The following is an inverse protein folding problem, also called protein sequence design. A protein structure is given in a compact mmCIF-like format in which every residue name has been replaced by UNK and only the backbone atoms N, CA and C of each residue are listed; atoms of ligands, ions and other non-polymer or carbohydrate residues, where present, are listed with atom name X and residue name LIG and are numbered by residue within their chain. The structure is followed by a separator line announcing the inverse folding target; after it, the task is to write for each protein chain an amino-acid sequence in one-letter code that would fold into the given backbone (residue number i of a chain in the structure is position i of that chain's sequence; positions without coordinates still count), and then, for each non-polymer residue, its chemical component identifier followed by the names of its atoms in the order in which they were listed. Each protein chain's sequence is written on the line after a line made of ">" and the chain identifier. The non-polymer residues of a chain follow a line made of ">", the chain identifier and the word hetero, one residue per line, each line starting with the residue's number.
data_IF_903106977379
#
_entry.id   IF_903106977379
#
_cell.length_a   1.000
_cell.length_b   1.000
_cell.length_c   1.000
_cell.angle_alpha   90.00
_cell.angle_beta   90.00
_cell.angle_gamma   90.00
#
_symmetry.space_group_name_H-M   'P 1'
#
loop_
_entity.id
_entity.type
_entity.pdbx_description
1 polymer ?
#
# COMPACT_ATOMS: atom_id res chain seq x y z
N UNK A 1 11.41 -15.95 -22.47
CA UNK A 1 11.39 -14.95 -21.51
C UNK A 1 12.33 -14.85 -20.49
N UNK A 2 12.63 -13.43 -20.20
CA UNK A 2 13.05 -12.96 -18.84
C UNK A 2 12.37 -13.72 -17.56
N UNK A 3 13.17 -14.26 -16.30
CA UNK A 3 12.73 -14.47 -15.20
C UNK A 3 11.92 -13.53 -14.84
N UNK A 4 10.48 -13.28 -14.65
CA UNK A 4 9.98 -11.64 -14.26
C UNK A 4 9.30 -11.84 -13.22
N UNK A 5 10.28 -12.28 -12.45
CA UNK A 5 10.40 -12.76 -10.69
C UNK A 5 12.02 -12.26 -10.46
N UNK A 6 12.91 -11.75 -11.29
CA UNK A 6 14.00 -10.88 -11.35
C UNK A 6 14.05 -9.58 -11.60
N UNK A 7 12.91 -9.45 -12.10
CA UNK A 7 12.69 -7.96 -12.69
C UNK A 7 11.97 -7.40 -11.92
N UNK A 8 10.89 -7.76 -11.39
CA UNK A 8 10.05 -6.71 -10.21
C UNK A 8 10.58 -7.37 -8.55
N UNK A 9 11.38 -6.58 -8.36
CA UNK A 9 11.65 -6.23 -6.97
C UNK A 9 10.24 -5.94 -6.11
N UNK A 10 10.62 -5.95 -4.94
CA UNK A 10 9.61 -5.13 -3.89
C UNK A 10 7.77 -5.25 -4.46
N UNK A 11 7.00 -4.25 -4.01
CA UNK A 11 5.91 -4.09 -3.47
C UNK A 11 5.23 -3.10 -4.73
N UNK A 12 4.36 -3.23 -5.56
CA UNK A 12 3.44 -2.26 -6.23
C UNK A 12 2.11 -1.71 -5.57
N UNK A 13 1.95 -0.98 -5.07
CA UNK A 13 0.66 -0.68 -4.35
C UNK A 13 -0.22 1.06 -5.17
N UNK A 14 -1.74 0.52 -4.75
CA UNK A 14 -2.40 1.65 -5.56
C UNK A 14 -2.23 2.72 -4.61
N UNK A 15 -2.34 4.28 -5.16
CA UNK A 15 -2.33 5.44 -4.67
C UNK A 15 -3.85 5.97 -4.78
N UNK A 16 -4.44 6.21 -3.67
CA UNK A 16 -5.45 7.33 -3.25
C UNK A 16 -6.56 6.30 -2.51
N UNK A 17 -7.56 6.85 -2.91
CA UNK A 17 -8.50 6.18 -1.65
C UNK A 17 -9.96 6.22 -3.09
N UNK A 18 -10.20 4.73 -3.45
CA UNK A 18 -11.64 4.53 -4.36
C UNK A 18 -12.95 5.09 -4.04
N UNK A 19 -13.23 5.77 -4.94
CA UNK A 19 -14.48 5.79 -4.56
C UNK A 19 -15.56 5.51 -5.32
N UNK A 20 -15.28 4.55 -6.10
CA UNK A 20 -16.41 3.67 -6.64
C UNK A 20 -16.29 3.86 -8.63
N UNK A 21 -16.57 3.21 -8.64
CA UNK A 21 -17.01 3.30 -10.24
C UNK A 21 -18.09 4.70 -10.68
N UNK A 22 -18.09 5.37 -12.01
CA UNK A 22 -18.73 6.38 -12.44
C UNK A 22 -19.73 5.30 -13.09
N UNK A 23 -20.99 5.38 -12.76
CA UNK A 23 -22.02 4.31 -13.66
C UNK A 23 -23.19 5.71 -14.27
N UNK A 24 -22.43 5.93 -15.36
CA UNK A 24 -23.17 6.76 -16.17
C UNK A 24 -24.32 6.31 -17.28
N UNK A 25 -25.20 6.30 -17.04
CA UNK A 25 -26.73 5.36 -16.93
C UNK A 25 -26.82 5.77 -19.00
N UNK A 26 -26.40 6.69 -19.22
CA UNK A 26 -26.68 7.37 -20.35
C UNK A 26 -25.12 6.58 -21.35
N UNK A 27 -24.32 6.07 -21.01
CA UNK A 27 -23.12 5.87 -21.78
C UNK A 27 -22.47 4.06 -21.31
N UNK A 28 -22.94 3.09 -21.88
CA UNK A 28 -22.71 1.53 -22.10
C UNK A 28 -21.41 1.60 -21.96
N UNK A 29 -20.32 2.39 -21.94
CA UNK A 29 -18.81 2.40 -21.64
C UNK A 29 -18.01 1.62 -20.65
N UNK A 30 -16.87 1.16 -20.75
CA UNK A 30 -15.78 1.00 -19.99
C UNK A 30 -16.05 1.51 -19.03
N UNK A 31 -16.55 0.50 -17.47
CA UNK A 31 -16.02 1.48 -16.29
C UNK A 31 -14.94 1.46 -15.89
N UNK A 32 -15.63 2.79 -15.63
CA UNK A 32 -14.47 4.01 -14.78
C UNK A 32 -14.29 4.31 -13.66
N UNK A 33 -12.87 4.02 -12.72
CA UNK A 33 -12.90 4.38 -11.56
C UNK A 33 -12.79 5.36 -10.97
N UNK A 34 -13.14 6.39 -10.30
CA UNK A 34 -13.00 7.49 -9.30
C UNK A 34 -12.01 7.55 -8.21
N UNK A 35 -10.69 8.09 -7.95
CA UNK A 35 -9.94 7.63 -7.45
C UNK A 35 -9.37 9.36 -6.56
N UNK A 36 -9.50 9.40 -5.17
CA UNK A 36 -10.02 10.57 -4.59
C UNK A 36 -8.15 10.63 -4.41
N UNK A 37 -7.05 11.67 -4.21
CA UNK A 37 -5.68 11.57 -3.91
C UNK A 37 -5.64 13.20 -3.29
N UNK A 38 -5.47 12.97 -1.89
CA UNK A 38 -5.22 14.45 -1.05
C UNK A 38 -6.87 15.07 -1.33
N UNK A 39 -6.83 15.76 -1.70
CA UNK A 39 -8.51 16.47 -1.43
C UNK A 39 -8.74 16.54 -2.55
N UNK A 40 -7.92 15.93 -4.37
CA UNK A 40 -8.85 16.17 -5.12
C UNK A 40 -9.92 14.46 -5.64
N UNK A 41 -10.66 14.73 -6.20
CA UNK A 41 -11.12 13.54 -6.80
C UNK A 41 -10.96 13.25 -8.81
N UNK A 42 -10.03 12.26 -9.14
CA UNK A 42 -9.80 11.98 -10.55
C UNK A 42 -10.94 10.98 -10.85
N UNK A 43 -11.31 10.87 -12.39
CA UNK A 43 -11.92 9.92 -13.20
C UNK A 43 -10.84 9.43 -13.83
N UNK A 44 -10.59 8.40 -13.29
CA UNK A 44 -9.29 7.42 -14.05
C UNK A 44 -10.10 7.14 -15.66
N UNK A 45 -8.98 7.12 -16.68
CA UNK A 45 -9.24 6.57 -17.98
C UNK A 45 -9.33 4.95 -18.07
N UNK A 46 -10.34 4.02 -18.54
CA UNK A 46 -10.26 2.60 -18.23
C UNK A 46 -9.07 1.92 -18.43
N UNK A 47 -8.17 2.27 -19.56
CA UNK A 47 -6.59 2.02 -19.46
C UNK A 47 -6.08 1.72 -17.61
N UNK A 48 -6.09 3.17 -16.98
CA UNK A 48 -5.68 3.26 -16.03
C UNK A 48 -5.83 2.77 -14.71
N UNK A 49 -7.53 2.68 -15.22
CA UNK A 49 -8.70 2.42 -14.20
C UNK A 49 -7.76 0.91 -14.16
N UNK A 50 -7.83 0.01 -14.91
CA UNK A 50 -7.66 -1.39 -14.80
C UNK A 50 -6.73 -1.43 -14.77
N UNK A 51 -5.32 -1.09 -14.52
CA UNK A 51 -3.85 -0.91 -14.11
C UNK A 51 -3.83 -1.03 -12.34
N UNK A 52 -4.44 0.26 -12.02
CA UNK A 52 -4.80 0.39 -10.47
C UNK A 52 -5.49 -0.23 -10.33
N UNK A 53 -6.78 -0.57 -10.43
CA UNK A 53 -7.30 -1.91 -9.43
C UNK A 53 -6.45 -3.51 -9.61
N UNK A 54 -5.96 -3.43 -10.51
CA UNK A 54 -4.73 -4.46 -10.55
C UNK A 54 -4.03 -4.64 -9.39
N UNK A 55 -3.59 -3.15 -9.25
CA UNK A 55 -2.07 -2.86 -7.69
C UNK A 55 -3.45 -2.98 -6.91
N UNK A 56 -4.47 -3.64 -6.70
CA UNK A 56 -5.00 -3.80 -5.50
C UNK A 56 -4.86 -4.97 -5.64
N UNK A 57 -3.99 -5.83 -3.82
CA UNK A 57 -4.21 -7.06 -4.58
C UNK A 57 -5.54 -8.25 -3.94
N UNK A 58 -6.59 -7.76 -4.01
CA UNK A 58 -8.05 -8.32 -3.89
C UNK A 58 -7.89 -9.38 -2.35
N UNK A 59 -7.25 -8.66 -0.96
CA UNK A 59 -7.47 -8.89 0.32
C UNK A 59 -6.05 -9.95 0.42
N UNK A 60 -5.19 -10.20 -0.24
CA UNK A 60 -3.80 -11.37 0.17
C UNK A 60 -2.54 -10.25 -0.16
N UNK A 61 -1.89 -10.22 1.06
CA UNK A 61 -0.68 -9.07 0.65
C UNK A 61 0.36 -9.50 -0.43
N UNK A 62 0.01 -10.71 -0.24
CA UNK A 62 1.51 -11.48 -1.33
C UNK A 62 0.89 -10.56 -2.76
N UNK A 63 -0.32 -10.76 -3.07
CA UNK A 63 -0.36 -10.19 -4.42
C UNK A 63 -0.10 -8.35 -4.31
N UNK A 64 0.34 -7.85 -3.37
CA UNK A 64 0.78 -6.80 -3.33
C UNK A 64 2.23 -6.56 -3.97
N UNK A 65 3.23 -7.89 -3.86
CA UNK A 65 4.36 -7.46 -5.14
C UNK A 65 4.52 -7.59 -6.30
N UNK A 66 5.40 -6.68 -6.51
CA UNK A 66 5.77 -6.02 -7.46
C UNK A 66 5.62 -7.37 -8.62
N UNK A 67 6.22 -8.40 -8.95
CA UNK A 67 6.04 -9.01 -10.06
C UNK A 67 4.68 -10.11 -9.88
N UNK A 68 3.96 -9.68 -9.01
CA UNK A 68 2.13 -10.57 -8.73
C UNK A 68 1.71 -9.21 -9.74
N UNK A 69 1.75 -8.23 -9.51
CA UNK A 69 0.91 -6.88 -10.33
C UNK A 69 1.61 -7.44 -11.01
N UNK A 70 2.74 -7.36 -11.88
CA UNK A 70 3.00 -7.60 -13.42
C UNK A 70 2.93 -8.75 -14.13
N UNK A 71 2.38 -9.55 -13.28
CA UNK A 71 2.05 -10.83 -13.79
C UNK A 71 0.46 -10.88 -13.91
N UNK A 72 -0.04 -9.83 -13.08
CA UNK A 72 -2.00 -9.88 -12.99
C UNK A 72 -1.92 -8.62 -14.58
N UNK A 73 -0.80 -8.08 -14.90
CA UNK A 73 -1.33 -6.66 -16.25
C UNK A 73 -0.74 -7.62 -18.04
N UNK A 74 0.16 -8.45 -17.09
CA UNK A 74 0.68 -9.39 -18.42
C UNK A 74 -0.36 -10.08 -18.71
N UNK A 75 -1.07 -10.58 -17.87
CA UNK A 75 -2.61 -11.37 -18.42
C UNK A 75 -3.74 -10.39 -18.97
N UNK A 76 -3.15 -9.27 -18.88
CA UNK A 76 -4.60 -8.45 -19.74
C UNK A 76 -3.82 -8.05 -20.69
N UNK A 77 -2.80 -8.31 -21.10
CA UNK A 77 -2.12 -7.42 -22.57
C UNK A 77 -1.59 -6.25 -22.15
N UNK A 78 -1.13 -6.03 -20.82
CA UNK A 78 -0.83 -4.84 -20.96
C UNK A 78 0.82 -4.66 -20.22
N UNK A 79 1.44 -3.98 -21.16
CA UNK A 79 2.78 -3.97 -20.41
C UNK A 79 3.40 -3.65 -19.16
N UNK A 80 3.55 -4.34 -18.24
CA UNK A 80 4.02 -3.58 -16.48
C UNK A 80 5.00 -2.28 -16.71
N UNK A 81 5.98 -3.12 -17.36
CA UNK A 81 7.40 -1.47 -17.62
C UNK A 81 6.83 -0.47 -18.52
N UNK A 82 5.85 -0.39 -19.14
CA UNK A 82 5.33 1.03 -19.36
C UNK A 82 4.29 1.55 -18.52
N UNK A 83 3.59 0.33 -17.92
CA UNK A 83 2.01 1.11 -17.52
C UNK A 83 2.56 1.56 -16.15
N UNK A 84 3.22 0.12 -15.26
CA UNK A 84 3.79 0.79 -14.05
C UNK A 84 4.29 2.17 -13.31
N UNK A 85 5.57 2.23 -14.13
CA UNK A 85 6.37 3.86 -14.23
C UNK A 85 5.53 5.31 -14.58
N UNK A 86 4.94 4.82 -15.77
CA UNK A 86 3.56 5.97 -16.49
C UNK A 86 2.22 6.44 -14.97
N UNK A 87 1.88 5.58 -14.29
CA UNK A 87 1.10 5.41 -12.93
C UNK A 87 1.89 5.95 -11.82
N UNK A 88 3.00 5.29 -11.76
CA UNK A 88 4.06 6.00 -10.47
C UNK A 88 3.90 7.55 -10.60
N UNK A 89 4.74 7.65 -11.99
CA UNK A 89 4.81 9.40 -12.57
C UNK A 89 3.67 10.13 -12.00
N UNK A 90 2.42 9.78 -12.05
CA UNK A 90 1.30 10.40 -11.80
C UNK A 90 0.85 10.44 -10.23
N UNK A 91 1.56 9.67 -9.58
CA UNK A 91 1.49 9.73 -8.18
C UNK A 91 0.34 8.32 -8.11
N UNK A 92 -0.40 7.73 -8.65
CA UNK A 92 -1.44 6.71 -8.77
C UNK A 92 -1.15 5.39 -8.54
N UNK A 93 0.30 5.40 -8.33
CA UNK A 93 0.88 3.99 -7.98
C UNK A 93 2.61 4.38 -6.71
N UNK A 94 2.41 3.32 -6.33
CA UNK A 94 4.55 3.44 -5.50
C UNK A 94 4.74 1.67 -5.91
N UNK A 95 5.89 2.20 -6.04
CA UNK A 95 6.56 1.24 -6.74
C UNK A 95 7.88 1.20 -5.90
N UNK A 96 8.27 0.48 -4.72
CA UNK A 96 9.73 0.81 -3.65
C UNK A 96 9.64 -1.18 -3.49
N UNK A 97 10.82 -1.68 -3.36
CA UNK A 97 11.50 -2.32 -2.61
C UNK A 97 12.26 -1.80 -1.29
N UNK A 98 11.31 -2.31 -0.26
CA UNK A 98 12.09 -2.01 1.11
C UNK A 98 13.14 -2.07 1.68
N UNK A 99 14.10 -3.24 0.78
CA UNK A 99 15.71 -3.51 1.09
C UNK A 99 16.31 -2.70 0.26
N UNK A 100 15.83 -1.53 -1.01
CA UNK A 100 16.76 -1.01 -1.53
C UNK A 100 17.00 0.36 -0.91
N UNK A 101 18.66 0.88 -1.05
CA UNK A 101 18.68 2.33 -0.20
C UNK A 101 17.73 3.28 -0.59
N UNK A 102 17.05 3.33 -1.73
CA UNK A 102 16.02 3.95 -2.23
C UNK A 102 14.99 4.08 -1.04
N UNK A 103 14.16 3.24 -0.77
CA UNK A 103 13.32 2.83 0.08
C UNK A 103 12.48 4.05 0.89
N UNK A 104 13.74 4.45 1.76
CA UNK A 104 13.22 5.93 2.57
C UNK A 104 12.74 6.99 1.33
N UNK A 105 13.21 7.18 0.33
CA UNK A 105 13.29 8.43 -0.86
C UNK A 105 11.86 7.86 -0.97
N UNK A 106 11.35 7.31 -1.12
CA UNK A 106 9.87 6.27 -1.99
C UNK A 106 9.15 7.06 -0.57
N UNK A 107 9.21 6.15 0.23
CA UNK A 107 8.78 6.55 1.32
C UNK A 107 8.22 7.87 2.32
N UNK A 108 8.80 8.51 1.52
CA UNK A 108 8.37 10.04 1.93
C UNK A 108 7.65 10.43 0.79
N UNK A 109 7.26 10.18 -0.37
CA UNK A 109 6.12 10.75 -0.87
C UNK A 109 4.78 10.19 -0.89
N UNK A 110 4.48 9.47 -0.19
CA UNK A 110 3.11 8.86 0.60
C UNK A 110 3.09 8.45 2.02
N UNK A 111 1.54 8.20 2.26
CA UNK A 111 1.01 7.82 3.70
C UNK A 111 0.25 7.32 3.69
N UNK A 112 0.33 6.78 5.19
CA UNK A 112 -1.08 5.57 5.27
C UNK A 112 -2.15 6.43 5.69
N UNK A 113 -3.34 6.14 5.32
CA UNK A 113 -4.62 6.98 5.63
C UNK A 113 -5.70 5.23 6.15
N UNK A 114 -6.68 5.14 7.57
CA UNK A 114 -6.88 4.52 8.00
C UNK A 114 -8.41 4.45 6.79
N UNK A 115 -8.90 3.12 6.65
CA UNK A 115 -10.16 2.92 5.99
C UNK A 115 -11.41 2.12 7.05
N UNK A 116 -10.64 1.70 7.78
CA UNK A 116 -11.83 0.89 9.25
C UNK A 116 -10.70 1.46 9.82
N UNK A 117 -11.63 0.84 11.41
CA UNK A 117 -11.01 1.11 12.58
C UNK A 117 -10.82 -0.19 13.20
N UNK A 118 -9.94 -0.52 14.16
CA UNK A 118 -9.94 -1.33 15.00
C UNK A 118 -11.36 -2.15 15.76
N UNK A 119 -11.45 -3.35 15.41
CA UNK A 119 -12.71 -4.14 15.44
C UNK A 119 -12.45 -4.69 17.12
N UNK A 120 -11.29 -4.76 18.04
CA UNK A 120 -11.12 -5.39 19.16
C UNK A 120 -10.15 -6.32 19.23
N UNK A 121 -9.74 -7.09 20.44
CA UNK A 121 -8.66 -7.89 20.18
C UNK A 121 -9.29 -9.79 20.22
N UNK A 122 -8.69 -10.31 19.34
CA UNK A 122 -9.10 -11.89 19.36
C UNK A 122 -8.41 -12.22 20.71
N UNK A 123 -8.84 -13.89 20.56
CA UNK A 123 -7.80 -14.90 21.92
C UNK A 123 -6.44 -14.90 21.41
N UNK A 124 -6.49 -14.71 20.15
CA UNK A 124 -4.84 -15.67 19.92
C UNK A 124 -4.01 -14.11 19.88
N UNK A 125 -4.33 -12.97 20.23
CA UNK A 125 -3.64 -11.61 20.61
C UNK A 125 -3.22 -10.90 19.56
N UNK A 126 -4.20 -11.68 18.44
CA UNK A 126 -4.24 -10.36 17.14
C UNK A 126 -5.81 -9.29 17.24
N UNK A 127 -5.33 -8.21 16.74
CA UNK A 127 -6.59 -7.01 16.60
C UNK A 127 -6.77 -6.74 15.32
N UNK A 128 -8.17 -6.92 14.97
CA UNK A 128 -9.01 -6.86 13.84
C UNK A 128 -8.99 -5.54 13.39
N UNK A 129 -9.05 -5.02 12.16
CA UNK A 129 -9.35 -3.88 11.24
C UNK A 129 -10.17 -4.15 10.87
N UNK A 130 -11.21 -2.94 10.28
CA UNK A 130 -12.35 -3.02 9.77
C UNK A 130 -13.91 -2.19 9.81
N UNK A 131 -15.06 -2.70 9.43
CA UNK A 131 -16.12 -1.85 10.09
C UNK A 131 -16.41 -2.49 11.43
N UNK A 132 -16.93 -1.93 12.67
CA UNK A 132 -17.50 -2.22 13.86
C UNK A 132 -18.80 -3.17 13.94
N UNK A 133 -18.68 -4.20 14.29
CA UNK A 133 -19.91 -4.65 13.70
C UNK A 133 -19.79 -6.23 12.85
N UNK A 134 -18.72 -5.92 12.07
CA UNK A 134 -18.88 -6.97 11.07
C UNK A 134 -17.98 -7.75 11.37
N UNK A 135 -17.28 -8.79 10.45
CA UNK A 135 -15.97 -9.85 10.75
C UNK A 135 -15.12 -8.83 10.42
N UNK A 136 -13.97 -8.73 10.49
CA UNK A 136 -12.53 -7.76 10.34
C UNK A 136 -12.13 -8.32 9.46
N UNK A 137 -11.38 -7.06 8.08
CA UNK A 137 -11.41 -7.49 6.76
C UNK A 137 -9.67 -8.15 7.21
N UNK A 138 -8.69 -7.43 7.76
CA UNK A 138 -7.81 -8.00 8.36
C UNK A 138 -7.07 -7.78 10.24
N UNK A 139 -5.95 -8.99 10.04
CA UNK A 139 -5.51 -9.10 11.75
C UNK A 139 -4.05 -8.40 12.22
N UNK A 140 -4.20 -7.67 12.44
CA UNK A 140 -2.53 -7.26 13.05
C UNK A 140 -2.16 -7.92 14.30
N UNK A 141 -0.77 -8.12 14.43
CA UNK A 141 -0.11 -8.70 15.87
C UNK A 141 0.22 -7.15 16.79
N UNK A 142 0.51 -7.59 17.94
CA UNK A 142 0.85 -6.31 18.58
C UNK A 142 1.68 -5.31 18.30
N UNK A 143 3.08 -5.63 17.66
CA UNK A 143 3.94 -5.32 16.69
C UNK A 143 3.55 -4.10 16.14
N UNK A 144 3.08 -5.10 14.89
CA UNK A 144 2.38 -4.77 13.54
C UNK A 144 1.01 -3.36 14.16
N UNK A 145 0.11 -3.67 15.14
CA UNK A 145 -0.67 -2.76 15.61
C UNK A 145 0.08 -1.39 15.86
N UNK A 146 1.21 -1.17 16.49
CA UNK A 146 1.87 -0.12 16.71
C UNK A 146 2.53 0.80 15.43
N UNK A 147 3.01 -0.03 14.36
CA UNK A 147 3.46 -0.09 13.48
C UNK A 147 2.67 0.63 12.37
N UNK A 148 0.94 0.40 12.84
CA UNK A 148 0.10 0.71 11.43
C UNK A 148 -0.59 2.16 12.23
N UNK A 149 -0.25 2.27 13.75
CA UNK A 149 -0.91 3.58 14.06
C UNK A 149 0.03 4.28 14.15
N UNK A 150 1.21 4.27 14.28
CA UNK A 150 2.26 4.96 14.09
C UNK A 150 2.23 5.73 12.24
N UNK A 151 2.00 4.78 11.39
CA UNK A 151 2.03 4.81 10.12
C UNK A 151 0.87 6.46 9.17
N UNK A 152 -0.56 5.89 10.29
CA UNK A 152 -1.35 6.57 9.99
C UNK A 152 -1.65 8.10 10.46
N UNK A 153 -0.75 8.00 11.67
CA UNK A 153 -0.46 9.85 12.41
C UNK A 153 0.73 10.23 12.17
N UNK A 154 1.70 9.86 11.11
CA UNK A 154 3.02 10.49 10.54
C UNK A 154 2.21 11.20 9.35
N UNK A 155 2.93 12.14 8.79
CA UNK A 155 2.99 12.98 7.73
C UNK A 155 3.36 12.03 6.38
N UNK A 156 4.53 11.50 6.47
CA UNK A 156 4.77 10.36 5.04
C UNK A 156 5.45 8.85 6.22
N UNK A 157 5.19 7.88 5.45
CA UNK A 157 5.96 7.03 5.48
C UNK A 157 7.14 6.50 6.00
N UNK A 158 8.37 7.80 5.58
CA UNK A 158 9.76 7.49 5.66
C UNK A 158 10.01 8.59 7.72
N UNK A 159 8.89 9.69 8.00
CA UNK A 159 8.64 9.76 9.10
C UNK A 159 8.25 8.90 10.36
N UNK A 160 7.19 7.91 9.50
CA UNK A 160 7.18 6.55 9.83
C UNK A 160 8.11 5.90 10.67
N UNK A 161 8.75 5.15 9.57
CA UNK A 161 9.90 4.47 10.15
C UNK A 161 10.94 5.03 10.75
N UNK A 162 11.23 6.44 10.80
CA UNK A 162 12.58 6.85 11.78
C UNK A 162 11.62 7.08 12.89
N UNK A 163 10.39 6.92 13.53
CA UNK A 163 9.86 7.25 14.96
C UNK A 163 9.73 5.96 15.28
N UNK A 164 9.23 4.65 14.54
CA UNK A 164 9.08 2.85 14.90
C UNK A 164 10.64 2.72 15.18
N UNK A 165 11.74 3.21 14.10
CA UNK A 165 13.16 2.61 14.70
C UNK A 165 13.77 3.31 15.92
N UNK A 166 13.45 5.06 16.22
CA UNK A 166 13.34 4.83 17.89
C UNK A 166 13.11 4.66 18.76
N UNK A 167 11.64 4.46 18.92
CA UNK A 167 11.31 2.90 19.88
C UNK A 167 11.92 2.00 19.49
N UNK A 168 11.89 1.28 18.73
CA UNK A 168 13.10 0.00 19.11
C UNK A 168 14.33 -0.09 19.35
N UNK A 169 15.04 0.67 18.94
CA UNK A 169 16.30 1.41 19.54
C UNK A 169 15.86 1.28 21.08
N UNK A 170 15.77 2.04 21.54
CA UNK A 170 14.90 2.13 23.13
C UNK A 170 14.66 0.51 23.74
N UNK A 171 14.17 -0.32 22.79
CA UNK A 171 13.44 -1.66 24.05
C UNK A 171 15.04 -2.46 23.27
N UNK A 172 15.84 -2.61 22.12
CA UNK A 172 16.71 -3.09 22.04
C UNK A 172 18.24 -2.62 23.04
N UNK A 173 18.19 -1.72 23.83
CA UNK A 173 19.60 -0.85 24.24
C UNK A 173 20.31 -1.04 23.01
N UNK A 174 20.11 -0.12 21.70
CA UNK A 174 20.90 -0.71 20.52
C UNK A 174 21.11 1.21 19.64
N UNK A 175 21.90 1.15 19.28
CA UNK A 175 22.28 2.10 18.44
C UNK A 175 21.28 2.34 17.65
N UNK A 176 20.58 3.19 16.79
CA UNK A 176 19.99 3.33 15.77
C UNK A 176 20.95 2.98 14.51
N UNK A 177 20.89 1.98 13.46
CA UNK A 177 21.99 2.17 12.55
C UNK A 177 21.55 1.43 11.06
N UNK A 178 21.88 1.23 10.32
CA UNK A 178 21.73 0.91 8.54
C UNK A 178 20.34 -0.07 8.84
N UNK A 179 20.80 -1.17 9.62
CA UNK A 179 20.12 -2.40 9.52
C UNK A 179 18.94 -2.63 9.74
N UNK A 180 19.20 -1.54 11.62
CA UNK A 180 17.20 -1.42 12.10
C UNK A 180 16.52 -0.45 11.07
N UNK A 181 17.00 0.29 10.19
CA UNK A 181 16.67 1.20 9.38
C UNK A 181 15.50 0.20 8.38
N UNK A 182 16.36 -0.46 7.83
CA UNK A 182 15.85 -1.40 6.80
C UNK A 182 15.09 -2.06 6.83
N UNK A 183 15.49 -3.14 8.46
CA UNK A 183 14.38 -3.71 8.83
C UNK A 183 12.45 -3.29 9.42
N UNK A 184 13.04 -2.02 9.83
CA UNK A 184 12.13 -1.27 10.19
C UNK A 184 11.09 -1.07 9.04
N UNK A 185 11.47 -0.47 7.21
CA UNK A 185 10.79 -0.17 6.50
C UNK A 185 10.28 -1.27 5.98
N UNK A 186 11.17 -2.62 5.88
CA UNK A 186 10.17 -4.08 5.77
C UNK A 186 9.00 -3.96 6.30
N UNK A 187 9.22 -4.11 7.56
CA UNK A 187 8.17 -4.53 8.45
C UNK A 187 6.71 -3.65 8.32
N UNK A 188 7.22 -1.86 7.38
CA UNK A 188 6.43 -0.70 7.62
C UNK A 188 5.26 -1.62 6.47
N UNK A 189 6.08 -1.58 5.66
CA UNK A 189 6.13 -1.85 4.11
C UNK A 189 4.83 -3.42 4.19
N UNK A 190 5.54 -4.13 4.52
CA UNK A 190 4.55 -5.57 4.90
C UNK A 190 3.46 -4.95 5.60
N UNK A 191 3.31 -4.19 6.40
CA UNK A 191 1.86 -3.62 7.22
C UNK A 191 1.02 -2.68 6.31
N UNK A 192 1.75 -2.11 6.05
CA UNK A 192 1.06 -1.01 4.81
C UNK A 192 0.58 -1.91 3.45
N UNK A 193 1.17 -2.90 2.83
CA UNK A 193 0.87 -3.60 2.17
C UNK A 193 -0.46 -4.76 2.73
N UNK A 194 -0.36 -5.07 3.61
CA UNK A 194 -1.60 -5.83 4.21
C UNK A 194 -2.72 -5.05 4.59
N UNK A 195 -2.76 -3.89 5.13
CA UNK A 195 -3.66 -2.91 5.29
C UNK A 195 -4.07 -2.50 4.22
N UNK A 196 -3.32 -1.63 2.92
CA UNK A 196 -4.30 -1.21 1.94
C UNK A 196 -4.70 -2.95 0.83
N UNK A 197 -3.57 -3.90 0.99
CA UNK A 197 -4.43 -4.88 0.33
C UNK A 197 -5.89 -5.95 0.79
N UNK A 198 -5.92 -5.37 2.26
CA UNK A 198 -7.62 -6.08 2.75
C UNK A 198 -8.50 -4.67 2.38
N UNK A 199 -8.11 -4.03 2.05
CA UNK A 199 -9.19 -2.44 2.24
C UNK A 199 -9.47 -1.69 3.50
N UNK A 200 -8.43 -2.20 4.24
CA UNK A 200 -8.64 -1.66 5.96
C UNK A 200 -7.88 -0.34 5.56
N UNK A 201 -7.36 0.12 4.95
CA UNK A 201 -6.09 1.46 4.35
C UNK A 201 -5.95 1.78 3.79
N UNK A 202 -5.80 2.98 3.08
CA UNK A 202 -4.75 3.28 1.90
C UNK A 202 -4.05 3.77 1.39
N UNK A 203 -3.40 4.14 0.63
CA UNK A 203 -2.35 5.10 0.34
C UNK A 203 -2.58 6.19 0.17
N UNK A 204 -1.86 7.53 0.52
CA UNK A 204 -2.22 9.05 -0.26
C UNK A 204 -0.99 9.53 -0.03
N UNK A 205 -0.83 10.58 -1.46
CA UNK A 205 0.37 11.18 -1.57
C UNK A 205 0.38 12.22 -0.26
N UNK A 206 1.68 12.12 0.04
CA UNK A 206 2.53 13.19 0.96
C UNK A 206 2.55 14.44 0.09
N UNK A 207 2.34 15.27 0.73
CA UNK A 207 2.09 16.65 0.66
C UNK A 207 3.50 17.54 1.25
#
# INVERSE_FOLDING_TARGET
>A
MADVDQQWPGLVLPVGHRLGELHDPSSPGPRQVVVRHGSTAELLTPEDSRVWERAHAGGEPSGARAVAVARRLLGLGVDPDEAVPRLVARGLLVHVDPRDDDAPRVSATVRARPSGQATGAAPDGTTGYGLPGLPPLTRLTGRHVDVWLAAVLATDLRRTAAGVQALWAEDLDGAPGPDLERRVLVDLWDVVAQMVSAGAGHLDTAG
#
